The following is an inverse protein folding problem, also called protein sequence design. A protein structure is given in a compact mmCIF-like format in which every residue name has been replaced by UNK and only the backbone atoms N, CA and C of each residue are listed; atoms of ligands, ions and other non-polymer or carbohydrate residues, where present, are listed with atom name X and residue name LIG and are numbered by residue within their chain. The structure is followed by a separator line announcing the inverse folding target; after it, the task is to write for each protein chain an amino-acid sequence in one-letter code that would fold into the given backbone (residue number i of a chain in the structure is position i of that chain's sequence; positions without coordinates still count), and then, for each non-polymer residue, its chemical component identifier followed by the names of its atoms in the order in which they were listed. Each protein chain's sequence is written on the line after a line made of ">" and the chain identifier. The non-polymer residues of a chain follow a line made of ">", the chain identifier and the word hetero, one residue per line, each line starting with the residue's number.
data_IF_722635951767
#
_entry.id   IF_722635951767
#
_cell.length_a   1.000
_cell.length_b   1.000
_cell.length_c   1.000
_cell.angle_alpha   90.00
_cell.angle_beta   90.00
_cell.angle_gamma   90.00
#
_symmetry.space_group_name_H-M   'P 1'
#
loop_
_entity.id
_entity.type
_entity.pdbx_description
1 polymer ?
#
# COMPACT_ATOMS: atom_id res chain seq x y z
N UNK A 1 1.61 36.59 -36.32
CA UNK A 1 1.54 36.70 -35.10
C UNK A 1 1.00 35.59 -34.41
N UNK A 2 1.50 34.91 -33.59
CA UNK A 2 0.93 34.04 -32.57
C UNK A 2 2.20 32.41 -32.64
N UNK A 3 3.61 32.64 -32.74
CA UNK A 3 4.14 31.01 -32.67
C UNK A 3 5.25 31.59 -31.18
N UNK A 4 4.69 32.13 -30.05
CA UNK A 4 5.05 32.79 -28.96
C UNK A 4 4.09 32.51 -27.67
N UNK A 5 3.62 31.46 -27.61
CA UNK A 5 3.05 30.46 -26.13
C UNK A 5 3.50 29.45 -26.11
N UNK A 6 4.71 28.71 -26.90
CA UNK A 6 4.76 27.09 -26.26
C UNK A 6 6.21 26.68 -25.29
N UNK A 7 6.66 27.98 -25.00
CA UNK A 7 8.31 27.94 -23.93
C UNK A 7 7.88 28.67 -23.23
N UNK A 8 6.94 28.33 -22.64
CA UNK A 8 7.00 28.37 -20.55
C UNK A 8 8.20 27.56 -20.38
N UNK A 9 9.66 28.36 -20.48
CA UNK A 9 10.55 27.92 -20.16
C UNK A 9 10.34 27.69 -18.03
N UNK A 10 10.39 26.52 -17.86
CA UNK A 10 10.49 25.73 -16.60
C UNK A 10 11.35 26.70 -16.27
N UNK A 11 11.35 27.76 -15.15
CA UNK A 11 11.84 28.79 -14.63
C UNK A 11 12.45 27.88 -13.60
N UNK A 12 11.64 27.05 -12.66
CA UNK A 12 11.73 25.90 -11.58
C UNK A 12 12.84 25.35 -11.59
N UNK A 13 14.13 25.40 -10.96
CA UNK A 13 14.76 24.57 -10.87
C UNK A 13 14.45 23.63 -10.02
N UNK A 14 15.12 22.05 -10.55
CA UNK A 14 14.93 20.77 -9.88
C UNK A 14 14.70 20.74 -8.35
N UNK A 15 13.74 20.16 -7.37
CA UNK A 15 13.70 19.82 -5.92
C UNK A 15 15.37 19.15 -5.44
N UNK A 16 15.71 19.76 -4.68
CA UNK A 16 16.57 19.11 -4.00
C UNK A 16 16.43 17.23 -3.56
N UNK A 17 17.49 16.70 -3.43
CA UNK A 17 16.82 15.23 -3.07
C UNK A 17 16.22 15.58 -1.21
N UNK A 18 15.55 14.44 -1.48
CA UNK A 18 14.53 13.86 -0.52
C UNK A 18 15.68 13.86 0.71
N UNK A 19 15.54 14.23 2.06
CA UNK A 19 16.17 13.76 3.14
C UNK A 19 15.87 12.55 3.89
N UNK A 20 16.74 11.59 4.06
CA UNK A 20 16.61 10.41 4.25
C UNK A 20 16.91 10.36 6.44
N UNK A 21 15.48 9.60 6.67
CA UNK A 21 15.86 10.15 8.26
C UNK A 21 15.57 9.05 9.01
N UNK A 22 17.23 8.64 9.86
CA UNK A 22 17.13 7.82 10.88
C UNK A 22 16.31 7.47 12.21
N UNK A 23 15.80 6.36 12.30
CA UNK A 23 15.18 6.36 13.58
C UNK A 23 15.49 5.57 14.52
N UNK A 24 16.18 3.81 13.77
CA UNK A 24 16.83 3.29 14.70
C UNK A 24 18.04 2.55 13.69
N UNK A 25 18.89 1.81 14.62
CA UNK A 25 19.78 0.98 14.19
C UNK A 25 19.18 -0.18 14.22
N UNK A 26 19.75 -0.77 13.28
CA UNK A 26 19.79 -2.72 13.32
C UNK A 26 19.94 -3.77 14.46
N UNK A 27 18.82 -4.78 15.22
CA UNK A 27 19.23 -5.32 16.29
C UNK A 27 20.47 -6.28 15.56
N UNK A 28 21.69 -6.53 16.46
CA UNK A 28 22.27 -8.10 16.15
C UNK A 28 21.82 -8.93 17.20
N UNK A 29 21.00 -8.88 17.53
CA UNK A 29 20.85 -9.33 19.04
C UNK A 29 19.71 -11.19 18.11
N UNK A 30 19.17 -10.62 16.98
CA UNK A 30 18.42 -12.35 16.40
C UNK A 30 18.70 -11.72 15.03
N UNK A 31 18.36 -13.16 14.23
CA UNK A 31 18.76 -12.93 12.69
C UNK A 31 16.97 -12.20 12.16
N UNK A 32 17.81 -11.29 11.38
CA UNK A 32 16.59 -10.26 10.77
C UNK A 32 16.85 -10.26 9.30
N UNK A 33 15.98 -9.54 8.62
CA UNK A 33 15.83 -9.41 7.13
C UNK A 33 15.59 -8.05 7.25
N UNK A 34 16.59 -7.13 6.26
CA UNK A 34 16.36 -6.11 6.09
C UNK A 34 15.96 -5.48 4.90
N UNK A 35 15.09 -4.52 4.49
CA UNK A 35 14.16 -4.33 3.22
C UNK A 35 13.47 -2.92 3.41
N UNK A 36 13.89 -2.07 2.28
CA UNK A 36 13.15 -0.86 2.27
C UNK A 36 11.63 -1.21 1.39
N UNK A 37 11.06 -0.76 1.92
CA UNK A 37 9.11 -0.56 0.96
C UNK A 37 8.95 0.81 0.30
N UNK A 38 8.12 0.37 -0.76
CA UNK A 38 7.84 1.96 -1.52
C UNK A 38 6.19 2.02 -1.34
N UNK A 39 5.82 3.12 -1.48
CA UNK A 39 4.22 2.97 -1.75
C UNK A 39 4.24 4.11 -2.45
N UNK A 40 3.35 3.79 -3.39
CA UNK A 40 3.31 5.60 -4.79
C UNK A 40 2.32 5.63 -5.25
N UNK A 41 0.94 6.13 -5.34
CA UNK A 41 0.15 6.55 -6.54
C UNK A 41 0.30 7.51 -7.58
N UNK A 42 0.54 6.60 -8.58
CA UNK A 42 1.62 7.11 -9.90
C UNK A 42 0.91 8.08 -10.85
N UNK A 43 -0.88 8.56 -10.62
CA UNK A 43 -1.44 9.40 -11.15
C UNK A 43 -1.87 9.06 -12.66
N UNK A 44 -2.95 8.07 -13.05
CA UNK A 44 -2.94 7.59 -14.34
C UNK A 44 -3.23 8.48 -15.33
N UNK A 45 -2.71 8.36 -16.34
CA UNK A 45 -3.14 8.87 -17.55
C UNK A 45 -4.79 9.82 -17.52
N UNK A 46 -5.58 8.71 -17.57
CA UNK A 46 -7.02 9.23 -17.65
C UNK A 46 -7.73 9.89 -16.70
N UNK A 47 -6.91 10.17 -15.59
CA UNK A 47 -7.35 11.47 -14.47
C UNK A 47 -6.42 12.58 -14.93
N UNK A 48 -5.08 12.77 -15.69
CA UNK A 48 -4.24 13.44 -15.34
C UNK A 48 -4.32 14.54 -16.58
N UNK A 49 -6.20 15.10 -16.38
CA UNK A 49 -6.50 16.12 -17.37
C UNK A 49 -6.21 17.90 -16.61
N UNK A 50 -6.23 18.46 -17.64
CA UNK A 50 -6.40 19.82 -17.85
C UNK A 50 -7.04 20.41 -17.20
N UNK A 51 -8.48 19.44 -16.33
CA UNK A 51 -9.80 20.41 -15.50
C UNK A 51 -9.30 19.90 -14.27
N UNK A 52 -8.70 19.00 -14.01
CA UNK A 52 -7.98 18.68 -12.49
C UNK A 52 -6.58 19.71 -12.42
N UNK A 53 -5.78 19.41 -13.13
CA UNK A 53 -4.54 19.72 -13.12
C UNK A 53 -4.01 21.27 -14.18
N UNK A 54 -4.59 22.16 -13.76
CA UNK A 54 -4.62 23.29 -14.70
C UNK A 54 -3.49 24.13 -14.74
N UNK A 55 -2.96 24.15 -13.48
CA UNK A 55 -1.99 24.62 -12.78
C UNK A 55 -0.46 23.77 -13.30
N UNK A 56 -0.77 22.89 -13.88
CA UNK A 56 0.20 22.21 -14.89
C UNK A 56 0.26 21.83 -16.24
N UNK A 57 1.32 22.41 -16.83
CA UNK A 57 1.44 22.42 -18.45
C UNK A 57 1.04 21.22 -18.77
N UNK A 58 0.09 21.15 -20.21
CA UNK A 58 0.35 19.78 -20.68
C UNK A 58 1.34 18.98 -21.19
N UNK A 59 2.93 19.85 -21.76
CA UNK A 59 3.70 18.76 -21.85
C UNK A 59 3.98 17.86 -20.60
N UNK A 60 4.00 18.45 -19.20
CA UNK A 60 4.15 17.61 -18.20
C UNK A 60 3.40 17.00 -17.96
N UNK A 61 1.62 17.29 -18.11
CA UNK A 61 1.13 16.28 -18.08
C UNK A 61 0.73 14.97 -19.20
N UNK A 62 1.32 15.23 -19.95
CA UNK A 62 1.51 13.96 -20.96
C UNK A 62 2.10 12.60 -19.85
N UNK A 63 1.34 11.41 -20.41
CA UNK A 63 1.71 10.44 -20.09
C UNK A 63 3.51 10.22 -20.44
N UNK A 64 3.53 10.39 -21.56
CA UNK A 64 5.04 10.25 -22.08
C UNK A 64 6.13 10.68 -21.81
N UNK A 65 5.67 12.17 -21.03
CA UNK A 65 6.59 12.71 -20.09
C UNK A 65 6.79 12.10 -18.65
N UNK A 66 5.07 11.85 -18.20
CA UNK A 66 5.57 11.34 -16.57
C UNK A 66 6.38 9.95 -16.37
N UNK A 67 5.59 9.16 -17.44
CA UNK A 67 6.02 8.09 -17.15
C UNK A 67 7.65 7.07 -17.02
N UNK A 68 8.46 8.76 -17.95
CA UNK A 68 10.19 8.16 -17.45
C UNK A 68 10.21 8.88 -16.27
N UNK A 69 9.64 10.03 -15.88
CA UNK A 69 9.92 10.47 -14.25
C UNK A 69 9.60 9.78 -13.39
N UNK A 70 9.08 9.26 -13.68
CA UNK A 70 8.15 7.91 -12.66
C UNK A 70 8.71 7.06 -12.46
N UNK A 71 9.39 5.99 -13.41
CA UNK A 71 10.30 5.25 -13.48
C UNK A 71 11.33 5.64 -13.04
N UNK A 72 12.25 6.87 -13.55
CA UNK A 72 13.55 7.46 -12.76
C UNK A 72 13.20 7.80 -11.68
N UNK A 73 12.12 7.44 -10.74
CA UNK A 73 11.83 8.07 -9.41
C UNK A 73 11.81 6.56 -8.59
N UNK A 74 11.19 5.75 -9.21
CA UNK A 74 11.23 4.60 -8.50
C UNK A 74 12.59 3.68 -8.79
N UNK A 75 13.45 3.85 -9.74
CA UNK A 75 14.54 3.77 -10.02
C UNK A 75 16.10 4.20 -8.91
N UNK A 76 15.74 5.52 -8.63
CA UNK A 76 16.41 6.16 -8.04
C UNK A 76 16.50 5.77 -6.78
N UNK A 77 15.44 4.98 -6.21
CA UNK A 77 15.05 4.79 -4.59
C UNK A 77 15.25 3.27 -4.28
N UNK A 78 15.45 2.65 -5.59
CA UNK A 78 15.83 1.29 -5.84
C UNK A 78 15.02 0.66 -4.32
N UNK A 79 13.81 0.51 -4.30
CA UNK A 79 12.89 -0.01 -3.32
C UNK A 79 13.13 -1.65 -3.24
N UNK A 80 13.19 -2.48 -2.32
CA UNK A 80 13.14 -4.25 -2.34
C UNK A 80 11.89 -4.52 -2.57
N UNK A 81 10.55 -3.73 -2.22
CA UNK A 81 9.30 -3.74 -2.67
C UNK A 81 8.53 -2.77 -2.87
N UNK A 82 8.01 -2.96 -3.92
CA UNK A 82 7.09 -1.63 -4.32
C UNK A 82 6.13 -1.98 -4.79
N UNK A 83 4.85 -1.35 -4.12
CA UNK A 83 3.11 -0.60 -4.26
C UNK A 83 2.95 0.41 -4.20
N UNK A 84 1.99 0.14 -5.79
CA UNK A 84 2.29 0.83 -7.14
C UNK A 84 -0.04 1.00 -6.97
N UNK A 85 0.03 2.14 -6.95
CA UNK A 85 -1.82 2.64 -7.23
C UNK A 85 -2.22 3.11 -8.44
N UNK A 86 -2.77 3.22 -9.02
CA UNK A 86 -2.96 3.95 -10.10
C UNK A 86 -2.21 3.83 -12.05
N UNK A 87 -1.53 2.41 -12.12
CA UNK A 87 -0.99 1.89 -12.74
C UNK A 87 -1.97 1.56 -14.01
N UNK A 88 -1.97 1.80 -15.40
CA UNK A 88 -3.08 1.66 -16.29
C UNK A 88 -2.45 -0.01 -16.58
N UNK A 89 -3.53 -1.04 -17.07
CA UNK A 89 -3.35 -2.24 -17.75
C UNK A 89 -2.16 -2.33 -18.24
N UNK A 90 -2.65 -1.33 -19.89
CA UNK A 90 -1.40 -1.44 -20.89
C UNK A 90 0.29 -0.93 -20.29
N UNK A 91 0.60 -0.25 -19.44
CA UNK A 91 1.21 0.23 -19.10
C UNK A 91 2.30 -0.65 -17.95
N UNK A 92 1.73 -1.14 -17.34
CA UNK A 92 1.82 -2.61 -16.55
C UNK A 92 2.52 -3.91 -17.28
N UNK A 93 1.75 -3.80 -18.23
CA UNK A 93 2.71 -4.78 -19.00
C UNK A 93 3.67 -4.63 -20.04
N UNK A 94 3.39 -3.31 -21.15
CA UNK A 94 4.83 -2.67 -21.49
C UNK A 94 5.36 -2.20 -21.33
N UNK A 95 5.46 -1.50 -20.28
CA UNK A 95 6.65 -0.38 -19.64
C UNK A 95 6.98 -1.41 -18.10
N UNK A 96 6.26 -0.88 -17.24
CA UNK A 96 6.36 -1.06 -15.88
C UNK A 96 7.25 -2.28 -15.87
N UNK A 97 6.41 -3.54 -15.98
CA UNK A 97 6.83 -4.67 -16.02
C UNK A 97 8.45 -5.20 -16.71
N UNK A 98 8.58 -5.04 -17.89
CA UNK A 98 9.89 -5.52 -18.70
C UNK A 98 10.87 -4.33 -18.26
N UNK A 99 10.58 -3.21 -18.15
CA UNK A 99 11.52 -1.85 -17.18
C UNK A 99 12.43 -2.39 -15.85
N UNK A 100 11.51 -2.92 -15.24
CA UNK A 100 11.77 -3.11 -13.60
C UNK A 100 12.33 -5.12 -13.69
N UNK A 101 12.04 -5.68 -14.47
CA UNK A 101 12.82 -7.08 -13.98
C UNK A 101 13.91 -7.32 -14.85
N UNK A 102 14.02 -6.33 -16.13
CA UNK A 102 15.88 -6.06 -16.31
C UNK A 102 16.40 -5.55 -15.51
N UNK A 103 15.80 -4.94 -14.02
CA UNK A 103 16.43 -4.51 -12.45
C UNK A 103 16.56 -5.76 -11.46
N UNK A 104 15.59 -6.54 -11.99
CA UNK A 104 15.87 -7.94 -11.04
C UNK A 104 15.00 -7.92 -10.26
N UNK A 105 13.75 -7.15 -10.72
CA UNK A 105 12.34 -7.58 -10.08
C UNK A 105 11.23 -8.31 -10.80
N UNK A 106 10.75 -8.90 -9.38
CA UNK A 106 9.11 -9.78 -10.34
C UNK A 106 8.01 -8.55 -10.21
N UNK A 107 6.87 -8.90 -10.88
CA UNK A 107 5.86 -8.21 -10.19
C UNK A 107 4.58 -8.75 -10.11
N UNK A 108 3.50 -8.39 -10.01
CA UNK A 108 1.94 -8.55 -10.20
C UNK A 108 1.02 -7.36 -10.40
N UNK A 109 0.13 -7.51 -10.38
CA UNK A 109 -1.22 -6.63 -11.44
C UNK A 109 -2.15 -7.04 -11.14
N UNK A 110 -3.01 -6.32 -10.70
CA UNK A 110 -4.99 -6.62 -11.24
C UNK A 110 -5.51 -5.47 -11.37
N UNK A 111 -5.92 -4.67 -12.17
CA UNK A 111 -6.89 -3.71 -12.77
C UNK A 111 -8.29 -3.91 -11.54
N UNK A 112 -9.26 -2.44 -12.05
CA UNK A 112 -10.23 -2.26 -10.96
C UNK A 112 -11.13 -3.25 -11.72
N UNK A 113 -12.06 -3.63 -10.81
CA UNK A 113 -12.84 -4.44 -11.05
C UNK A 113 -14.16 -4.25 -12.59
N UNK A 114 -14.48 -2.81 -12.75
CA UNK A 114 -14.85 -2.56 -14.16
C UNK A 114 -14.09 -3.19 -15.30
N UNK A 115 -12.98 -3.35 -15.18
CA UNK A 115 -11.80 -4.40 -16.81
C UNK A 115 -12.54 -5.64 -16.80
N UNK A 116 -13.29 -6.18 -15.92
CA UNK A 116 -14.08 -7.19 -16.75
C UNK A 116 -15.42 -7.39 -17.92
N UNK A 117 -16.06 -6.00 -17.44
CA UNK A 117 -17.62 -5.48 -18.18
C UNK A 117 -16.94 -5.22 -19.39
N UNK A 118 -15.75 -4.03 -19.81
CA UNK A 118 -15.59 -3.62 -20.51
C UNK A 118 -14.87 -4.08 -22.05
N UNK A 119 -14.89 -3.61 -22.91
CA UNK A 119 -14.08 -4.10 -24.26
C UNK A 119 -12.70 -4.26 -23.89
N UNK A 120 -12.09 -5.14 -25.10
CA UNK A 120 -11.01 -5.39 -24.75
C UNK A 120 -9.73 -4.04 -24.86
N UNK A 121 -10.22 -3.27 -25.59
CA UNK A 121 -9.73 -1.92 -25.85
C UNK A 121 -9.73 -0.82 -25.10
N UNK A 122 -10.75 -0.98 -24.05
CA UNK A 122 -11.02 0.04 -22.99
C UNK A 122 -10.24 -0.57 -21.98
N UNK A 123 -9.86 -1.73 -20.91
CA UNK A 123 -9.63 -2.38 -20.53
C UNK A 123 -8.30 -1.98 -20.26
N UNK A 124 -7.53 -1.90 -21.49
CA UNK A 124 -5.96 -1.73 -21.66
C UNK A 124 -5.88 -0.13 -20.94
N UNK A 125 -6.75 0.75 -20.47
CA UNK A 125 -6.34 1.96 -20.01
C UNK A 125 -7.53 1.58 -18.52
N UNK A 126 -7.77 0.64 -18.38
CA UNK A 126 -8.42 0.73 -16.52
C UNK A 126 -7.35 0.50 -15.92
N UNK A 127 -7.15 1.34 -14.70
CA UNK A 127 -6.23 0.93 -14.00
C UNK A 127 -6.16 0.48 -12.67
N UNK A 128 -5.13 0.18 -11.75
CA UNK A 128 -5.44 -0.96 -10.80
C UNK A 128 -4.04 -0.83 -9.97
N UNK A 129 -3.76 -1.80 -9.41
CA UNK A 129 -2.68 -1.53 -8.46
C UNK A 129 -1.82 -2.86 -8.41
N UNK A 130 -0.30 -2.08 -8.42
CA UNK A 130 0.34 -3.47 -8.95
C UNK A 130 1.77 -3.79 -7.51
N UNK A 131 2.51 -5.23 -7.55
CA UNK A 131 3.49 -4.71 -6.34
C UNK A 131 4.29 -5.56 -6.93
N UNK A 132 5.72 -5.05 -6.89
CA UNK A 132 7.37 -5.17 -7.28
C UNK A 132 7.92 -5.61 -5.77
N UNK A 133 8.57 -7.02 -6.44
CA UNK A 133 9.55 -7.22 -5.25
C UNK A 133 10.54 -7.93 -5.78
N UNK A 134 11.88 -7.87 -5.48
CA UNK A 134 13.23 -8.17 -5.56
C UNK A 134 13.12 -9.35 -5.36
N UNK A 135 13.48 -10.09 -6.82
CA UNK A 135 13.51 -11.83 -6.83
C UNK A 135 15.00 -12.25 -5.77
N UNK A 136 16.10 -11.36 -6.09
CA UNK A 136 17.22 -11.71 -5.13
C UNK A 136 16.39 -12.08 -3.55
N UNK A 137 15.66 -10.97 -3.10
CA UNK A 137 15.01 -11.45 -1.69
C UNK A 137 13.68 -12.06 -1.59
N UNK A 138 13.06 -12.08 -2.64
CA UNK A 138 11.62 -12.70 -2.19
C UNK A 138 11.51 -13.35 -3.15
N UNK A 139 10.46 -14.44 -3.28
CA UNK A 139 9.77 -15.30 -4.03
C UNK A 139 7.96 -15.29 -4.09
N UNK A 140 7.44 -15.19 -4.77
CA UNK A 140 5.99 -15.19 -4.85
C UNK A 140 5.50 -16.46 -4.48
N UNK A 141 4.76 -16.66 -3.44
CA UNK A 141 4.13 -17.84 -2.82
C UNK A 141 2.63 -17.90 -3.59
N UNK A 142 1.80 -17.01 -3.65
CA UNK A 142 0.27 -16.55 -3.97
C UNK A 142 0.35 -14.94 -4.10
N UNK A 143 -1.15 -15.10 -4.76
CA UNK A 143 -1.48 -13.79 -5.41
C UNK A 143 -2.69 -13.89 -5.41
N UNK A 144 -3.39 -13.14 -4.40
CA UNK A 144 -4.71 -12.49 -4.09
C UNK A 144 -5.49 -11.24 -4.25
N UNK A 145 -6.43 -11.17 -5.39
CA UNK A 145 -7.40 -10.00 -5.84
C UNK A 145 -8.46 -10.18 -4.77
N UNK A 146 -8.28 -9.30 -4.18
CA UNK A 146 -9.67 -8.25 -3.14
C UNK A 146 -10.33 -7.72 -4.19
N UNK A 147 -11.94 -8.02 -4.21
CA UNK A 147 -12.92 -7.36 -4.71
C UNK A 147 -14.24 -6.68 -4.01
N UNK A 148 -13.60 -5.50 -3.58
CA UNK A 148 -14.44 -4.66 -2.50
C UNK A 148 -16.05 -4.74 -2.51
N UNK A 149 -16.12 -4.55 -4.06
CA UNK A 149 -17.87 -4.93 -4.57
C UNK A 149 -18.47 -6.44 -4.74
N UNK A 150 -17.49 -7.10 -5.12
CA UNK A 150 -17.61 -8.61 -4.66
C UNK A 150 -18.08 -9.28 -3.39
N UNK A 151 -17.01 -8.55 -2.62
CA UNK A 151 -17.47 -8.53 -1.43
C UNK A 151 -18.65 -7.86 -0.27
N UNK A 152 -19.03 -7.05 -0.94
CA UNK A 152 -20.31 -5.89 -1.06
C UNK A 152 -21.54 -6.50 -1.15
N UNK A 153 -21.40 -7.06 -2.34
CA UNK A 153 -22.62 -7.72 -2.79
C UNK A 153 -22.96 -9.38 -1.61
N UNK A 154 -22.00 -10.03 -1.45
CA UNK A 154 -21.37 -10.91 -0.78
C UNK A 154 -22.07 -10.92 0.64
N UNK A 155 -21.89 -9.34 1.44
CA UNK A 155 -22.01 -9.13 2.72
C UNK A 155 -23.70 -8.23 2.54
N UNK A 156 -24.56 -7.97 1.81
CA UNK A 156 -25.22 -6.71 1.63
C UNK A 156 -26.82 -6.96 2.46
N UNK A 157 -26.68 -8.56 2.52
CA UNK A 157 -27.63 -8.86 3.50
C UNK A 157 -28.50 -8.00 4.51
N UNK A 158 -29.64 -7.62 4.52
CA UNK A 158 -30.35 -6.89 5.39
C UNK A 158 -29.41 -5.23 5.22
N UNK A 159 -28.92 -4.94 3.69
CA UNK A 159 -28.29 -3.55 4.37
C UNK A 159 -28.41 -2.75 3.05
N UNK A 160 -29.36 -2.01 2.26
CA UNK A 160 -29.58 -1.14 1.36
C UNK A 160 -28.28 -0.55 1.27
N UNK A 161 -27.68 0.08 2.21
CA UNK A 161 -26.26 1.02 2.16
C UNK A 161 -25.09 0.14 1.22
N UNK A 162 -25.37 -0.94 1.95
CA UNK A 162 -24.40 -1.84 1.04
C UNK A 162 -24.53 -2.43 -0.40
N UNK A 163 -25.55 -1.94 -1.00
CA UNK A 163 -25.67 -2.44 -2.16
C UNK A 163 -25.55 -0.89 -3.11
N UNK A 164 -26.29 -0.21 -2.60
CA UNK A 164 -26.45 1.20 -3.17
C UNK A 164 -25.25 2.09 -3.07
N UNK A 165 -24.36 2.28 -1.74
CA UNK A 165 -23.19 3.14 -2.09
C UNK A 165 -21.60 2.22 -1.83
N UNK A 166 -21.95 0.94 -1.57
CA UNK A 166 -20.27 0.01 -1.34
C UNK A 166 -20.06 -0.36 -2.29
N UNK A 167 -21.33 -2.18 -2.70
CA UNK A 167 -21.07 -2.60 -4.00
C UNK A 167 -21.47 -1.69 -5.36
N UNK A 168 -21.63 -1.05 -5.75
CA UNK A 168 -21.06 0.15 -6.75
C UNK A 168 -19.72 0.35 -7.23
N UNK A 169 -18.82 0.79 -6.39
CA UNK A 169 -17.29 1.10 -6.01
C UNK A 169 -16.58 0.11 -6.40
N UNK A 170 -15.36 -0.13 -7.52
CA UNK A 170 -15.25 -0.71 -8.15
C UNK A 170 -13.24 -1.03 -8.13
N UNK A 171 -12.86 -0.38 -6.61
CA UNK A 171 -12.01 -0.05 -5.79
C UNK A 171 -11.58 -1.92 -5.55
N UNK A 172 -10.12 -1.95 -5.68
CA UNK A 172 -9.63 -2.95 -5.28
C UNK A 172 -8.46 -3.04 -4.24
N UNK A 173 -7.81 -4.43 -3.71
CA UNK A 173 -7.16 -4.24 -2.98
C UNK A 173 -6.64 -5.77 -3.80
N UNK A 174 -5.02 -5.56 -3.75
CA UNK A 174 -3.99 -7.06 -4.14
C UNK A 174 -3.11 -7.38 -3.15
N UNK A 175 -2.95 -8.44 -3.00
CA UNK A 175 -2.09 -9.17 -2.06
C UNK A 175 -1.25 -10.13 -2.71
N UNK A 176 0.42 -9.78 -2.63
CA UNK A 176 1.28 -11.09 -2.47
C UNK A 176 1.96 -11.96 -1.32
N UNK A 177 1.44 -12.94 -1.46
CA UNK A 177 2.19 -13.39 -0.07
C UNK A 177 3.44 -14.47 -0.70
N UNK A 178 4.65 -13.07 -0.18
CA UNK A 178 5.81 -13.86 -0.28
C UNK A 178 6.28 -14.62 0.89
N UNK A 179 7.63 -15.47 0.06
CA UNK A 179 8.59 -16.15 0.61
C UNK A 179 9.71 -15.11 1.04
N UNK A 180 10.86 -14.72 2.02
CA UNK A 180 11.71 -14.40 2.18
C UNK A 180 12.76 -15.85 1.69
N UNK A 181 14.05 -15.29 0.59
CA UNK A 181 14.99 -16.35 0.27
C UNK A 181 15.95 -16.61 1.84
N UNK A 182 16.98 -17.48 1.59
CA UNK A 182 17.46 -17.73 3.04
C UNK A 182 18.83 -16.81 2.98
N UNK A 183 19.29 -16.68 2.00
CA UNK A 183 19.76 -15.20 1.13
C UNK A 183 19.76 -13.84 1.76
N UNK A 184 18.46 -13.46 1.76
CA UNK A 184 17.95 -12.24 2.56
C UNK A 184 18.06 -11.70 4.15
N UNK A 185 18.51 -12.84 5.02
CA UNK A 185 18.77 -13.25 6.18
C UNK A 185 19.70 -12.77 6.95
N UNK A 186 20.46 -11.55 7.36
CA UNK A 186 21.36 -11.89 8.56
C UNK A 186 21.43 -12.38 9.49
N UNK A 187 22.95 -12.59 9.71
CA UNK A 187 23.26 -13.55 11.32
C UNK A 187 22.28 -15.04 11.45
N UNK A 188 22.29 -15.98 10.23
CA UNK A 188 21.99 -16.95 10.17
C UNK A 188 22.76 -17.96 10.55
N UNK A 189 22.85 -18.88 11.37
CA UNK A 189 23.87 -20.08 11.61
C UNK A 189 23.41 -21.07 10.79
N UNK A 190 24.41 -21.89 10.43
CA UNK A 190 24.02 -23.17 8.82
C UNK A 190 22.40 -23.55 9.49
N UNK A 191 22.33 -23.82 10.63
CA UNK A 191 21.76 -25.33 10.84
C UNK A 191 19.82 -24.55 11.56
N UNK A 192 19.31 -23.77 11.23
CA UNK A 192 18.32 -22.92 11.03
C UNK A 192 17.34 -22.98 10.09
N UNK A 193 16.84 -23.70 9.41
CA UNK A 193 15.57 -23.74 8.60
C UNK A 193 14.54 -22.58 8.79
N UNK A 194 14.55 -21.27 8.81
CA UNK A 194 13.97 -20.21 8.93
C UNK A 194 12.44 -19.87 7.82
N UNK A 195 11.52 -20.12 8.43
CA UNK A 195 10.33 -20.17 7.79
C UNK A 195 9.06 -18.85 8.07
N UNK A 196 9.62 -17.48 7.50
CA UNK A 196 8.43 -16.32 7.83
C UNK A 196 8.20 -15.81 6.61
N UNK A 197 6.77 -15.71 6.05
CA UNK A 197 6.12 -15.32 5.20
C UNK A 197 6.14 -13.77 5.61
N UNK A 198 5.93 -12.91 4.24
CA UNK A 198 5.68 -11.95 4.36
C UNK A 198 4.10 -11.69 3.63
N UNK A 199 3.08 -11.55 4.07
CA UNK A 199 1.77 -10.57 3.08
C UNK A 199 1.95 -9.49 3.16
N UNK A 200 2.05 -9.22 1.62
CA UNK A 200 2.12 -7.71 1.01
C UNK A 200 0.90 -7.56 0.20
N UNK A 201 0.22 -5.91 0.84
CA UNK A 201 -0.96 -5.64 0.41
C UNK A 201 -0.71 -4.65 0.00
N UNK A 202 -1.55 -4.34 -1.26
CA UNK A 202 -1.55 -2.87 -1.92
C UNK A 202 -3.57 -2.53 -1.99
N UNK A 203 -3.70 -1.24 -1.54
CA UNK A 203 -5.69 -1.10 -1.93
C UNK A 203 -5.31 0.57 -2.60
N UNK A 204 -6.73 0.71 -3.24
CA UNK A 204 -6.43 1.97 -3.68
C UNK A 204 -8.20 2.21 -3.02
N UNK A 205 -8.91 2.54 -2.31
CA UNK A 205 -9.65 2.53 -1.46
C UNK A 205 -10.60 4.35 -2.43
N UNK A 206 -11.75 3.77 -1.93
CA UNK A 206 -12.43 5.20 -2.76
C UNK A 206 -12.43 6.37 -2.50
N UNK A 207 -12.48 7.37 -3.52
CA UNK A 207 -11.85 8.85 -3.48
C UNK A 207 -12.60 9.79 -2.67
N UNK A 208 -14.29 9.59 -3.13
CA UNK A 208 -14.98 10.83 -2.31
C UNK A 208 -15.04 11.20 -1.41
N UNK A 209 -14.98 12.20 -0.69
CA UNK A 209 -15.03 12.93 0.81
C UNK A 209 -16.30 12.52 1.25
N UNK A 210 -18.18 12.75 0.51
CA UNK A 210 -18.96 12.14 1.13
C UNK A 210 -18.97 10.56 1.27
N UNK A 211 -18.02 10.14 1.09
CA UNK A 211 -18.16 8.44 0.83
C UNK A 211 -17.32 7.76 1.84
N UNK A 212 -17.37 8.41 3.57
CA UNK A 212 -16.24 7.68 3.89
C UNK A 212 -16.61 6.70 5.19
N UNK A 213 -18.35 6.46 4.78
CA UNK A 213 -18.89 5.34 5.43
C UNK A 213 -17.84 3.90 4.00
N UNK A 214 -18.11 4.55 3.03
CA UNK A 214 -17.49 3.03 2.24
C UNK A 214 -16.18 2.97 2.37
N UNK A 215 -15.50 4.13 2.40
CA UNK A 215 -13.63 4.20 2.63
C UNK A 215 -13.89 3.13 4.18
N UNK A 216 -14.43 3.11 4.78
CA UNK A 216 -14.14 2.47 6.02
C UNK A 216 -14.99 0.74 6.23
N UNK A 217 -15.81 0.44 5.01
CA UNK A 217 -16.42 -0.37 5.18
C UNK A 217 -15.16 -1.25 4.01
N UNK A 218 -14.74 -0.69 2.89
CA UNK A 218 -13.64 -1.45 2.46
C UNK A 218 -12.61 -1.48 2.83
N UNK A 219 -12.17 -0.89 4.06
CA UNK A 219 -11.03 -0.80 4.90
C UNK A 219 -11.12 -2.20 5.47
N UNK A 220 -12.65 -2.34 6.06
CA UNK A 220 -13.06 -3.78 6.91
C UNK A 220 -13.19 -4.74 6.03
N UNK A 221 -13.49 -4.85 4.74
CA UNK A 221 -13.67 -5.61 4.14
C UNK A 221 -11.83 -6.68 3.64
N UNK A 222 -11.06 -5.32 3.55
CA UNK A 222 -10.05 -5.90 3.09
C UNK A 222 -9.46 -6.60 4.29
N UNK A 223 -9.43 -5.46 5.92
CA UNK A 223 -9.01 -6.66 7.17
C UNK A 223 -9.63 -7.62 6.73
N UNK A 224 -10.71 -7.88 6.51
CA UNK A 224 -11.04 -9.32 7.20
C UNK A 224 -10.67 -10.64 6.07
N UNK A 225 -10.88 -10.32 5.04
CA UNK A 225 -9.74 -11.10 3.57
C UNK A 225 -7.64 -11.18 4.23
N UNK A 226 -7.38 -10.66 4.35
CA UNK A 226 -6.07 -10.17 4.34
C UNK A 226 -6.00 -11.48 5.98
N UNK A 227 -6.95 -11.19 7.04
CA UNK A 227 -7.30 -12.20 7.84
C UNK A 227 -7.20 -13.90 7.43
N UNK A 228 -8.18 -13.69 6.25
CA UNK A 228 -8.38 -15.10 6.23
C UNK A 228 -7.17 -16.03 4.99
N UNK A 229 -7.00 -14.55 4.28
CA UNK A 229 -5.47 -14.99 3.80
C UNK A 229 -4.17 -15.65 4.58
N UNK A 230 -3.92 -14.93 5.88
CA UNK A 230 -3.03 -15.15 6.97
C UNK A 230 -3.53 -16.67 7.11
N UNK A 231 -4.72 -16.78 7.86
CA UNK A 231 -5.24 -18.27 8.15
C UNK A 231 -4.77 -19.39 7.47
N UNK A 232 -5.36 -19.42 5.92
CA UNK A 232 -5.08 -19.78 4.91
C UNK A 232 -3.62 -20.30 4.43
N UNK A 233 -2.39 -19.60 4.94
CA UNK A 233 -1.47 -19.76 4.96
C UNK A 233 -0.65 -20.19 6.03
N UNK A 234 -0.88 -19.77 7.00
CA UNK A 234 -0.67 -20.25 8.97
C UNK A 234 -0.86 -21.77 8.83
N UNK A 235 -1.85 -22.71 8.15
CA UNK A 235 -2.18 -24.23 7.98
C UNK A 235 -1.59 -24.70 7.01
N UNK A 236 -1.30 -24.27 5.78
CA UNK A 236 -0.69 -24.81 4.60
C UNK A 236 0.84 -24.62 5.19
N UNK A 237 1.18 -24.00 5.93
CA UNK A 237 2.59 -23.86 6.24
C UNK A 237 3.05 -24.59 7.60
N UNK A 238 1.94 -25.23 8.77
CA UNK A 238 2.43 -26.10 9.68
C UNK A 238 0.73 -26.71 10.28
N UNK A 239 0.86 -27.62 9.40
CA UNK A 239 -0.59 -28.58 9.48
C UNK A 239 -0.21 -29.44 11.33
N UNK A 240 -1.45 -28.71 11.82
CA UNK A 240 -1.90 -29.74 12.83
C UNK A 240 -1.33 -29.08 14.20
N UNK A 241 -0.71 -27.79 13.79
CA UNK A 241 -0.38 -26.62 15.23
C UNK A 241 -1.49 -25.41 15.18
N UNK A 242 -1.77 -24.36 16.36
CA UNK A 242 -2.72 -23.65 16.70
C UNK A 242 -2.02 -22.73 16.04
N UNK A 243 -3.13 -21.91 14.84
CA UNK A 243 -2.84 -20.89 14.07
C UNK A 243 -1.52 -19.73 15.11
N UNK A 244 -0.76 -19.47 14.59
CA UNK A 244 -0.40 -18.66 15.38
C UNK A 244 -0.47 -17.05 14.10
N UNK A 245 -1.03 -16.21 15.07
CA UNK A 245 -0.62 -15.01 13.98
C UNK A 245 0.22 -13.97 13.62
N UNK A 246 1.40 -14.60 14.21
CA UNK A 246 2.97 -13.63 13.97
C UNK A 246 3.31 -15.09 13.29
N UNK A 247 2.75 -16.08 12.48
CA UNK A 247 3.88 -16.72 11.56
C UNK A 247 3.46 -15.95 10.65
N UNK A 248 2.88 -15.37 9.98
CA UNK A 248 2.75 -14.28 8.89
C UNK A 248 2.91 -12.92 9.11
N UNK A 249 3.96 -12.28 8.55
CA UNK A 249 4.18 -10.87 9.13
C UNK A 249 3.28 -10.08 7.53
N UNK A 250 2.51 -9.24 7.69
CA UNK A 250 1.81 -8.28 7.37
C UNK A 250 2.55 -6.96 6.91
N UNK A 251 2.53 -6.57 5.96
CA UNK A 251 2.68 -4.98 5.39
C UNK A 251 1.85 -4.56 4.38
N UNK A 252 1.33 -3.33 4.55
CA UNK A 252 0.06 -3.05 4.27
C UNK A 252 0.31 -1.42 3.67
N UNK A 253 -0.04 -1.39 2.80
CA UNK A 253 0.31 -0.25 1.79
C UNK A 253 -0.87 0.02 0.98
N UNK A 254 -1.05 1.79 0.50
CA UNK A 254 -1.69 2.00 0.00
C UNK A 254 -2.39 3.64 -0.20
N UNK A 255 -3.11 3.80 -1.50
CA UNK A 255 -3.91 5.00 -1.43
C UNK A 255 -5.33 4.81 -0.84
N UNK A 256 -5.57 5.30 0.65
CA UNK A 256 -6.69 5.13 1.81
C UNK A 256 -7.73 6.02 1.23
N UNK A 257 -7.62 7.30 0.73
CA UNK A 257 -7.81 8.52 0.32
C UNK A 257 -8.64 9.10 1.84
N UNK A 258 -7.83 8.77 2.91
CA UNK A 258 -8.42 9.25 4.35
C UNK A 258 -7.52 9.85 5.06
N UNK A 259 -7.60 10.65 6.04
CA UNK A 259 -6.72 11.63 6.37
C UNK A 259 -6.77 11.17 7.64
N UNK A 260 -5.60 10.81 8.56
CA UNK A 260 -4.89 9.97 9.55
C UNK A 260 -6.63 10.30 11.58
N UNK A 261 -7.04 11.10 11.20
CA UNK A 261 -8.25 11.94 12.41
C UNK A 261 -9.47 10.59 11.71
N UNK A 262 -9.56 9.88 10.19
CA UNK A 262 -10.99 9.41 10.13
C UNK A 262 -10.70 7.90 10.99
N UNK A 263 -12.11 7.33 10.56
CA UNK A 263 -12.64 5.64 11.31
C UNK A 263 -11.40 4.74 10.49
N UNK A 264 -11.41 5.28 9.25
CA UNK A 264 -10.10 4.08 8.76
C UNK A 264 -9.06 4.19 9.19
N UNK A 265 -8.37 4.82 9.67
CA UNK A 265 -6.73 5.23 10.15
C UNK A 265 -7.36 4.50 11.44
N UNK A 266 -8.17 5.31 12.17
CA UNK A 266 -8.55 4.71 13.46
C UNK A 266 -8.53 3.05 13.77
N UNK A 267 -9.07 2.70 12.86
CA UNK A 267 -9.47 1.08 12.51
C UNK A 267 -8.11 0.51 12.51
N UNK A 268 -7.55 0.44 11.44
CA UNK A 268 -6.23 -0.11 11.41
C UNK A 268 -5.25 0.09 11.98
N UNK A 269 -4.95 1.81 12.90
CA UNK A 269 -4.20 1.70 14.01
C UNK A 269 -4.61 1.34 15.55
N UNK A 270 -5.58 1.04 15.71
CA UNK A 270 -6.06 0.72 16.97
C UNK A 270 -6.32 -0.59 16.84
N UNK A 271 -6.62 -1.43 15.84
CA UNK A 271 -7.41 -2.55 15.92
C UNK A 271 -8.76 -3.15 15.97
N UNK A 272 -9.66 -1.15 15.96
CA UNK A 272 -10.89 -1.33 16.66
C UNK A 272 -11.12 -0.10 15.99
N UNK A 273 -12.54 -0.10 15.76
CA UNK A 273 -13.40 1.50 15.48
C UNK A 273 -14.65 0.74 16.50
N UNK A 274 -15.36 2.27 16.67
CA UNK A 274 -17.18 1.75 17.32
C UNK A 274 -17.50 1.23 15.87
N UNK A 275 -18.54 0.45 16.33
CA UNK A 275 -19.91 0.38 15.22
C UNK A 275 -20.77 1.51 15.55
N UNK A 276 -21.07 2.19 15.90
CA UNK A 276 -21.22 3.78 15.97
C UNK A 276 -20.57 5.20 15.48
N UNK A 277 -19.50 4.64 15.36
CA UNK A 277 -18.33 5.57 14.46
C UNK A 277 -19.47 6.53 13.40
N UNK A 278 -18.79 7.82 13.56
CA UNK A 278 -19.58 9.45 12.63
C UNK A 278 -19.34 8.82 11.22
N UNK A 279 -18.01 8.32 10.50
CA UNK A 279 -17.88 8.00 9.27
C UNK A 279 -18.79 7.10 8.69
N UNK A 280 -19.74 6.21 9.82
CA UNK A 280 -21.19 5.42 9.25
C UNK A 280 -21.72 6.01 8.99
N UNK A 281 -22.19 7.37 9.13
CA UNK A 281 -23.11 8.45 9.19
C UNK A 281 -24.40 7.67 9.33
N UNK A 282 -24.78 7.04 10.42
CA UNK A 282 -25.90 6.30 10.73
C UNK A 282 -26.54 5.25 9.80
N UNK A 283 -25.69 4.74 8.94
CA UNK A 283 -26.53 4.07 8.20
C UNK A 283 -26.84 2.31 7.58
N UNK A 284 -26.62 2.19 9.18
CA UNK A 284 -26.97 0.65 9.63
C UNK A 284 -26.11 -0.17 9.45
N UNK A 285 -24.76 -0.04 9.21
CA UNK A 285 -23.37 -1.09 8.42
C UNK A 285 -23.93 -2.05 9.89
N UNK A 286 -24.49 -1.94 10.66
CA UNK A 286 -23.91 -3.02 11.78
C UNK A 286 -24.55 -4.82 11.40
N UNK A 287 -25.48 -4.90 11.56
CA UNK A 287 -26.01 -6.12 11.42
C UNK A 287 -25.28 -7.13 9.97
N UNK A 288 -24.68 -6.17 9.06
CA UNK A 288 -23.97 -6.56 8.05
C UNK A 288 -22.35 -7.24 8.31
N UNK A 289 -21.91 -5.94 8.99
CA UNK A 289 -20.57 -6.41 9.51
C UNK A 289 -20.07 -7.06 10.38
N UNK A 290 -21.25 -6.68 11.51
CA UNK A 290 -21.14 -7.61 12.54
C UNK A 290 -20.63 -9.07 12.55
N UNK A 291 -20.70 -10.08 11.53
CA UNK A 291 -20.90 -11.13 10.89
C UNK A 291 -19.34 -11.37 10.50
N UNK A 292 -18.89 -10.56 10.12
CA UNK A 292 -17.62 -10.12 9.48
C UNK A 292 -16.44 -10.33 10.55
N UNK A 293 -16.37 -9.41 11.48
CA UNK A 293 -15.46 -8.20 12.20
C UNK A 293 -15.68 -8.41 13.85
N UNK A 294 -17.00 -9.33 14.37
CA UNK A 294 -17.13 -8.95 15.48
C UNK A 294 -16.66 -10.17 16.72
N UNK A 295 -16.36 -9.62 17.88
CA UNK A 295 -16.63 -9.69 19.19
C UNK A 295 -17.63 -9.48 19.88
N UNK A 296 -18.13 -10.29 20.93
CA UNK A 296 -19.27 -9.60 22.39
C UNK A 296 -19.19 -7.83 22.40
N UNK A 297 -18.36 -7.39 21.59
CA UNK A 297 -18.48 -5.71 22.28
C UNK A 297 -19.38 -4.81 21.01
N UNK A 298 -19.20 -3.97 21.57
CA UNK A 298 -19.61 -2.84 20.63
C UNK A 298 -19.02 -1.74 19.53
N UNK A 299 -17.71 -2.83 19.03
CA UNK A 299 -16.71 -2.77 18.12
C UNK A 299 -16.66 -3.72 17.47
N UNK A 300 -16.11 -2.68 16.32
CA UNK A 300 -15.48 -3.54 15.08
C UNK A 300 -14.35 -3.97 15.45
N UNK A 301 -13.71 -5.27 15.54
CA UNK A 301 -12.29 -5.39 15.64
C UNK A 301 -11.26 -6.32 14.49
N UNK A 302 -10.09 -5.98 14.51
CA UNK A 302 -8.58 -6.93 14.33
C UNK A 302 -7.81 -6.67 14.48
N UNK A 303 -6.71 -8.13 14.37
CA UNK A 303 -5.89 -8.35 15.53
C UNK A 303 -4.29 -8.06 14.52
N UNK A 304 -4.10 -7.40 13.47
CA UNK A 304 -2.61 -7.05 13.10
C UNK A 304 -2.09 -6.33 13.88
N UNK A 305 -2.13 -5.65 15.02
CA UNK A 305 -1.30 -5.03 15.44
C UNK A 305 -0.53 -4.06 14.48
N UNK A 306 -1.11 -3.44 13.65
CA UNK A 306 -0.67 -2.39 12.46
C UNK A 306 0.21 -0.94 13.64
N UNK A 307 1.06 -1.05 13.23
CA UNK A 307 1.59 1.12 13.03
C UNK A 307 1.69 1.60 12.03
N UNK A 308 1.24 2.62 11.69
CA UNK A 308 2.14 3.59 10.29
C UNK A 308 3.46 3.98 10.36
N UNK A 309 4.29 3.58 9.32
CA UNK A 309 5.57 4.23 9.28
C UNK A 309 5.31 5.66 9.26
N UNK A 310 4.63 6.14 8.89
CA UNK A 310 4.80 7.56 8.50
C UNK A 310 3.91 8.14 9.97
N UNK A 311 4.10 9.74 10.33
CA UNK A 311 2.96 10.46 10.99
C UNK A 311 3.33 12.01 10.17
N UNK A 312 2.02 12.52 10.96
CA UNK A 312 2.27 13.99 10.04
C UNK A 312 3.54 14.91 10.41
N UNK A 313 4.05 14.61 11.48
CA UNK A 313 5.53 15.41 12.25
C UNK A 313 6.75 15.18 11.05
N UNK A 314 6.15 14.17 10.07
CA UNK A 314 7.31 13.61 9.10
C UNK A 314 7.11 14.01 8.50
N UNK A 315 5.71 13.76 7.43
CA UNK A 315 5.02 14.27 6.03
C UNK A 315 4.01 14.51 6.26
N UNK A 316 3.87 15.81 6.18
CA UNK A 316 2.27 16.38 6.14
C UNK A 316 1.52 15.93 5.41
N UNK A 317 2.08 16.19 4.36
CA UNK A 317 1.42 15.84 3.17
C UNK A 317 1.42 14.33 2.13
N UNK A 318 0.75 13.45 1.79
CA UNK A 318 1.20 12.57 0.66
C UNK A 318 0.76 12.64 -0.50
N UNK A 319 -0.79 13.19 -0.41
CA UNK A 319 -0.99 13.97 -1.99
C UNK A 319 -1.24 15.69 -1.71
N UNK A 320 -0.56 16.39 -2.71
CA UNK A 320 -0.07 18.08 -3.08
C UNK A 320 -0.47 18.16 -4.22
N UNK A 321 -2.18 18.97 -4.00
CA UNK A 321 -2.60 19.17 -4.82
C UNK A 321 -3.08 21.15 -4.82
N UNK A 322 -3.80 21.78 -5.49
CA UNK A 322 -3.82 23.09 -5.40
C UNK A 322 -5.49 22.96 -4.37
N UNK A 323 -6.27 22.45 -4.35
CA UNK A 323 -7.29 22.72 -3.49
C UNK A 323 -7.60 21.51 -2.34
N UNK A 324 -6.22 20.36 -2.51
CA UNK A 324 -6.39 19.71 -1.69
C UNK A 324 -4.79 18.82 -1.30
N UNK A 325 -4.71 18.94 0.42
CA UNK A 325 -3.05 18.42 0.84
C UNK A 325 -3.31 18.09 2.48
N UNK A 326 -2.79 16.72 1.93
CA UNK A 326 -3.30 15.92 3.20
C UNK A 326 -2.38 14.56 3.00
N UNK A 327 -2.19 13.88 4.41
CA UNK A 327 -2.29 12.44 4.11
C UNK A 327 -2.94 11.85 3.95
N UNK A 328 -2.70 10.59 2.68
CA UNK A 328 -4.12 9.98 2.45
C UNK A 328 -3.12 8.84 2.22
N UNK A 329 -2.06 8.19 1.94
CA UNK A 329 -1.33 7.44 1.43
C UNK A 329 -0.35 6.73 2.81
N UNK A 330 -0.23 5.64 2.59
CA UNK A 330 0.27 4.91 4.01
C UNK A 330 1.12 3.79 4.01
N UNK A 331 2.21 3.14 4.81
CA UNK A 331 2.79 1.66 5.22
C UNK A 331 2.80 1.53 6.35
N UNK A 332 1.18 0.40 6.61
CA UNK A 332 1.17 -0.03 7.70
C UNK A 332 2.11 -1.24 7.57
N UNK A 333 2.70 -1.57 8.85
CA UNK A 333 3.32 -2.64 9.40
C UNK A 333 2.74 -3.27 10.75
N UNK A 334 3.32 -4.80 10.48
CA UNK A 334 3.08 -5.53 12.13
C UNK A 334 4.19 -4.94 13.18
N UNK A 335 3.66 -4.61 14.00
CA UNK A 335 4.83 -3.56 14.86
C UNK A 335 5.73 -4.76 16.01
N UNK A 336 4.79 -5.86 16.14
CA UNK A 336 5.41 -7.30 16.94
C UNK A 336 6.35 -7.73 16.09
N UNK A 337 6.53 -7.78 14.60
CA UNK A 337 7.57 -8.29 14.07
C UNK A 337 8.47 -7.35 13.05
N UNK A 338 8.00 -6.16 12.81
CA UNK A 338 8.88 -5.05 12.08
C UNK A 338 9.32 -4.03 13.45
N UNK A 339 10.34 -3.69 12.74
CA UNK A 339 11.24 -2.22 13.10
C UNK A 339 11.15 -1.36 12.33
N UNK A 340 10.88 0.09 12.17
CA UNK A 340 11.36 0.87 10.86
C UNK A 340 12.77 1.53 11.66
N UNK A 341 13.95 1.28 10.95
CA UNK A 341 15.00 2.00 10.26
C UNK A 341 14.84 3.38 10.18
N UNK A 342 14.83 3.83 9.05
CA UNK A 342 14.40 4.97 8.67
C UNK A 342 13.49 5.46 7.24
N UNK A 343 13.26 6.67 7.10
CA UNK A 343 11.95 7.16 6.30
C UNK A 343 12.50 7.86 5.32
N UNK A 344 11.89 7.98 4.42
CA UNK A 344 12.30 9.21 3.26
C UNK A 344 11.21 10.32 3.67
N UNK A 345 12.10 11.34 4.09
CA UNK A 345 11.19 12.73 4.44
C UNK A 345 10.62 13.45 3.30
N UNK A 346 9.90 14.55 3.64
CA UNK A 346 9.37 15.41 2.55
C UNK A 346 10.12 16.12 1.71
N UNK A 347 9.69 16.44 0.37
CA UNK A 347 10.03 17.75 -0.53
C UNK A 347 10.16 18.96 0.39
N UNK A 348 11.52 19.35 0.01
CA UNK A 348 11.72 20.84 0.66
C UNK A 348 10.61 22.07 0.54
N UNK A 349 9.93 22.53 1.52
CA UNK A 349 9.02 23.16 1.90
C UNK A 349 9.72 24.89 1.08
N UNK A 350 10.72 25.21 1.09
CA UNK A 350 11.40 26.34 0.93
C UNK A 350 11.71 26.19 -0.57
N UNK A 351 11.91 24.94 -1.27
CA UNK A 351 12.05 24.43 -2.69
C UNK A 351 10.57 25.02 -3.14
N UNK A 352 9.11 24.38 -2.62
CA UNK A 352 7.87 24.10 -3.03
C UNK A 352 8.14 25.74 -3.16
N UNK A 353 8.35 26.89 -1.86
CA UNK A 353 7.43 27.83 -1.92
C UNK A 353 8.20 28.90 -2.92
N UNK A 354 9.57 28.96 -2.68
CA UNK A 354 10.87 29.65 -3.72
C UNK A 354 10.90 29.41 -5.31
N UNK A 355 9.88 28.26 -5.50
CA UNK A 355 9.39 27.80 -6.88
C UNK A 355 8.04 28.05 -7.31
N UNK A 356 7.37 28.74 -5.98
CA UNK A 356 5.64 29.01 -5.84
C UNK A 356 5.16 27.72 -6.83
N UNK A 357 5.67 26.67 -6.38
CA UNK A 357 5.02 25.14 -6.73
C UNK A 357 3.34 25.23 -6.09
N UNK A 358 2.15 25.35 -6.57
CA UNK A 358 0.93 25.41 -5.76
C UNK A 358 -0.16 24.23 -5.61
N UNK A 359 1.03 23.28 -6.10
CA UNK A 359 0.17 21.74 -6.70
C UNK A 359 0.75 21.07 -7.59
N UNK A 360 0.75 19.72 -7.05
CA UNK A 360 1.74 18.69 -8.09
C UNK A 360 0.29 18.08 -9.20
N UNK A 361 0.60 17.49 -10.30
CA UNK A 361 2.42 17.12 -10.58
C UNK A 361 2.42 18.44 -11.26
N UNK A 362 4.07 18.73 -11.29
CA UNK A 362 4.73 19.84 -11.93
C UNK A 362 5.38 19.49 -12.69
N UNK A 363 6.22 20.41 -13.56
CA UNK A 363 7.04 19.89 -14.54
C UNK A 363 8.46 18.77 -14.15
N UNK A 364 8.62 18.87 -12.56
CA UNK A 364 9.67 18.62 -11.56
C UNK A 364 8.86 17.49 -11.05
N UNK A 365 7.95 16.82 -10.62
CA UNK A 365 7.04 16.48 -9.97
C UNK A 365 5.51 15.36 -11.12
N UNK A 366 6.15 14.22 -11.00
CA UNK A 366 5.11 13.95 -12.24
C UNK A 366 3.94 13.02 -11.80
N UNK A 367 3.46 12.88 -10.19
CA UNK A 367 2.31 12.96 -9.83
C UNK A 367 1.71 13.74 -8.87
N UNK A 368 0.79 13.76 -8.24
CA UNK A 368 0.27 14.89 -7.48
C UNK A 368 0.40 14.25 -6.10
N UNK A 369 0.62 12.30 -6.36
CA UNK A 369 1.04 12.11 -4.84
C UNK A 369 3.09 12.32 -4.55
N UNK A 370 3.37 12.03 -3.61
CA UNK A 370 4.76 11.90 -3.21
C UNK A 370 4.77 10.45 -2.61
N UNK A 371 6.00 10.15 -3.09
CA UNK A 371 6.48 8.01 -2.83
C UNK A 371 6.75 8.50 -1.43
N UNK A 372 5.89 7.58 -0.69
CA UNK A 372 6.71 7.02 0.60
C UNK A 372 7.47 5.67 0.37
N UNK A 373 8.71 5.92 1.29
CA UNK A 373 9.65 4.92 1.03
C UNK A 373 10.28 4.61 3.17
N UNK A 374 10.06 3.17 3.42
CA UNK A 374 10.46 3.02 4.68
C UNK A 374 11.27 1.91 4.21
N UNK A 375 12.73 2.18 5.23
CA UNK A 375 13.70 0.53 5.45
C UNK A 375 13.09 -0.08 6.68
N UNK A 376 12.76 -1.64 7.04
CA UNK A 376 12.00 -2.05 7.42
C UNK A 376 13.32 -3.36 8.00
N UNK A 377 13.78 -3.44 9.26
CA UNK A 377 14.09 -4.73 9.58
C UNK A 377 12.67 -5.39 10.60
N UNK A 378 12.76 -7.05 9.53
CA UNK A 378 12.16 -7.39 10.43
C UNK A 378 12.88 -9.22 10.81
N UNK A 379 12.45 -8.85 11.89
CA UNK A 379 12.59 -9.90 12.91
C UNK A 379 12.18 -11.60 12.64
N UNK A 380 13.19 -12.57 13.17
CA UNK A 380 12.98 -13.81 13.18
C UNK A 380 11.62 -13.63 14.12
N UNK A 381 10.56 -14.09 13.95
CA UNK A 381 9.54 -14.50 15.43
C UNK A 381 9.68 -16.28 15.62
N UNK A 382 10.76 -16.66 16.70
CA UNK A 382 10.80 -18.63 16.85
C UNK A 382 9.40 -18.55 17.38
N UNK A 383 8.41 -19.25 17.04
CA UNK A 383 6.98 -19.11 17.53
C UNK A 383 7.82 -20.25 18.63
N UNK A 384 6.66 -19.56 19.52
CA UNK A 384 7.11 -20.44 21.02
C UNK A 384 7.29 -22.36 21.57
N UNK A 385 6.97 -22.75 20.45
CA UNK A 385 6.55 -23.98 20.41
C UNK A 385 7.23 -25.18 19.76
N UNK A 386 8.65 -23.93 19.34
CA UNK A 386 9.65 -25.31 18.96
C UNK A 386 10.01 -26.12 19.92
N UNK A 387 9.75 -27.55 19.97
CA UNK A 387 10.48 -28.94 20.57
C UNK A 387 12.02 -28.10 21.21
N UNK A 388 11.90 -28.16 23.05
CA UNK A 388 13.96 -28.09 22.73
C UNK A 388 14.39 -29.37 22.25
N UNK A 389 15.26 -29.38 21.24
CA UNK A 389 15.85 -30.34 20.37
C UNK A 389 16.86 -30.49 21.66
N UNK A 390 16.89 -32.27 21.76
CA UNK A 390 17.73 -32.99 21.89
C UNK A 390 17.92 -33.12 23.45
N UNK A 391 17.19 -34.61 23.80
CA UNK A 391 17.58 -36.12 24.56
C UNK A 391 19.14 -36.00 25.46
N UNK A 392 18.73 -35.22 26.69
CA UNK A 392 19.77 -35.59 28.04
C UNK A 392 19.89 -37.02 27.86
N UNK A 393 20.64 -38.13 27.46
CA UNK A 393 21.11 -39.10 27.67
C UNK A 393 21.40 -39.24 29.25
N UNK A 394 20.73 -39.34 29.83
CA UNK A 394 21.10 -39.64 31.24
C UNK A 394 21.73 -41.19 31.42
N UNK A 395 22.54 -41.59 31.56
CA UNK A 395 23.05 -42.32 32.20
C UNK A 395 23.68 -42.20 33.77
#
# INVERSE_FOLDING_TARGET
>A
RNFILYFILVSATPPPQRPWIPLAKPSKARPSCIFTVMCYNVLCDKYATRQMYGYCPSWALSWEYRKKAILDEIRHYSADIISLQEIETEQFYNFFLPELKNEGFEGIFSPKSRAKTMSEVERKFVDGCAIFFRAAKFALIKEHLIEFNQLAMANAEGSDNMLNRVMPKDNIGLAALLKIKDSAWESMTEVTQITQPLLVCTAHIHWDPEFCDVKLVQTMMLSNELKSIIDEASHSFRPGHKSDTNSVQLLLCGDFNSLPDSGVIEFLSKGRVSMDHNDFKDMGYKSCLQRLLSNDSNEFTHSFKLASAYSEDIMPHTNYTFDFKGIIDYIFYTKTGMVPLGLLGPISNDWLRDNKVVGCPHPHIPSDHFPLLVELELMYTASQNAPPNGLINRR
#
